data_IF_196651300780
#
_entry.id   IF_196651300780
#
_cell.length_a   1.000
_cell.length_b   1.000
_cell.length_c   1.000
_cell.angle_alpha   90.00
_cell.angle_beta   90.00
_cell.angle_gamma   90.00
#
_symmetry.space_group_name_H-M   'P 1'
#
loop_
_entity.id
_entity.type
_entity.pdbx_description
1 polymer ?
#
# COMPACT_ATOMS: atom_id res chain seq x y z
N UNK A 1 38.02 -0.61 -39.92
CA UNK A 1 39.25 1.13 -39.90
C UNK A 1 38.45 1.94 -39.46
N UNK A 2 39.37 3.01 -38.99
CA UNK A 2 39.64 4.20 -38.65
C UNK A 2 38.26 5.44 -39.13
N UNK A 3 37.65 6.26 -38.63
CA UNK A 3 37.87 7.41 -38.30
C UNK A 3 36.94 7.89 -37.11
N UNK A 4 37.08 8.49 -35.46
CA UNK A 4 36.91 9.47 -35.08
C UNK A 4 36.04 11.22 -35.42
N UNK A 5 35.10 11.22 -34.75
CA UNK A 5 36.02 12.74 -34.35
C UNK A 5 34.77 13.00 -32.95
N UNK A 6 34.92 13.62 -31.88
CA UNK A 6 34.84 14.54 -31.27
C UNK A 6 33.55 14.79 -30.65
N UNK A 7 33.02 15.10 -29.28
CA UNK A 7 32.74 16.30 -28.27
C UNK A 7 32.03 17.06 -28.48
N UNK A 8 31.08 17.67 -27.56
CA UNK A 8 30.89 18.94 -27.14
C UNK A 8 29.98 18.48 -25.51
N UNK A 9 30.60 19.04 -24.61
CA UNK A 9 30.02 19.13 -23.48
C UNK A 9 29.09 20.62 -23.34
N UNK A 10 28.28 21.26 -22.78
CA UNK A 10 27.97 22.81 -22.80
C UNK A 10 26.59 22.49 -21.23
N UNK A 11 27.00 22.24 -20.57
CA UNK A 11 26.45 23.65 -19.42
C UNK A 11 24.96 23.61 -18.73
N UNK A 12 24.88 23.15 -17.73
CA UNK A 12 23.60 23.47 -16.46
C UNK A 12 23.89 24.99 -16.44
N UNK A 13 22.73 25.64 -16.18
CA UNK A 13 23.66 27.57 -15.54
C UNK A 13 22.77 27.20 -14.20
N UNK A 14 23.38 27.40 -13.60
CA UNK A 14 23.32 27.58 -11.67
C UNK A 14 22.86 29.16 -11.88
N UNK A 15 21.66 29.47 -11.84
CA UNK A 15 21.15 30.93 -11.19
C UNK A 15 21.44 31.27 -9.21
N UNK A 16 22.37 31.75 -9.54
CA UNK A 16 22.81 32.23 -7.65
C UNK A 16 21.80 33.92 -7.92
N UNK A 17 20.95 34.24 -7.30
CA UNK A 17 21.11 35.46 -6.95
C UNK A 17 21.02 35.85 -5.12
N UNK A 18 21.72 36.58 -4.48
CA UNK A 18 22.22 37.47 -3.47
C UNK A 18 20.66 37.96 -2.74
N UNK A 19 20.21 37.09 -1.30
CA UNK A 19 20.13 38.95 -0.63
C UNK A 19 21.02 38.96 0.36
N UNK A 20 20.66 39.97 1.13
CA UNK A 20 21.88 40.58 1.42
C UNK A 20 21.57 40.81 3.26
N UNK A 21 22.53 40.88 3.55
CA UNK A 21 23.01 41.74 5.18
C UNK A 21 22.15 40.85 6.54
N UNK A 22 22.82 39.79 7.10
CA UNK A 22 22.51 40.35 8.72
C UNK A 22 24.21 40.47 9.22
N UNK A 23 25.02 41.31 9.79
CA UNK A 23 26.23 41.32 10.22
C UNK A 23 26.23 40.36 11.55
N UNK A 24 27.29 39.40 12.09
CA UNK A 24 27.60 39.22 13.44
C UNK A 24 29.17 39.39 13.49
N UNK A 25 29.41 39.65 14.42
CA UNK A 25 30.51 40.03 15.03
C UNK A 25 31.61 38.42 15.07
N UNK A 26 33.20 38.36 14.68
CA UNK A 26 33.60 37.14 14.51
C UNK A 26 34.55 37.00 15.99
N UNK A 27 34.40 36.23 16.64
CA UNK A 27 35.03 35.98 18.12
C UNK A 27 36.95 36.01 17.62
N UNK A 28 37.56 36.87 18.27
CA UNK A 28 38.87 37.15 18.33
C UNK A 28 39.06 36.29 19.21
N UNK A 29 39.68 35.15 19.35
CA UNK A 29 41.24 34.64 19.97
C UNK A 29 41.59 33.47 19.31
N UNK A 30 42.84 33.77 19.35
CA UNK A 30 43.85 32.97 19.00
C UNK A 30 43.45 31.30 19.83
N UNK A 31 43.01 30.03 19.46
CA UNK A 31 42.91 28.69 19.45
C UNK A 31 44.41 28.48 19.89
N UNK A 32 45.45 28.23 20.85
CA UNK A 32 45.96 27.14 21.09
C UNK A 32 45.96 25.88 20.55
N UNK A 33 46.18 24.98 19.62
CA UNK A 33 46.40 23.97 19.24
C UNK A 33 47.03 23.28 20.31
N UNK A 34 47.44 22.46 21.34
CA UNK A 34 48.14 21.15 22.50
C UNK A 34 47.43 20.40 21.80
N UNK A 35 48.34 20.05 20.89
CA UNK A 35 48.67 18.77 20.25
C UNK A 35 48.94 17.71 21.57
N UNK A 36 48.09 16.77 21.94
CA UNK A 36 48.13 15.90 22.88
C UNK A 36 48.21 14.65 22.44
N UNK A 37 49.21 14.13 22.21
CA UNK A 37 49.81 12.70 21.70
C UNK A 37 48.85 11.97 22.93
N UNK A 38 48.02 11.13 22.44
CA UNK A 38 47.05 9.93 23.30
C UNK A 38 47.04 8.88 22.42
N UNK A 39 47.81 8.02 22.75
CA UNK A 39 47.63 6.59 22.62
C UNK A 39 46.04 5.66 21.59
N UNK A 40 45.85 5.48 20.58
CA UNK A 40 45.28 4.42 19.98
C UNK A 40 44.50 3.68 21.12
N UNK A 41 43.29 4.27 21.35
CA UNK A 41 42.29 3.43 21.38
C UNK A 41 40.89 3.00 21.02
N UNK A 42 40.99 1.85 20.48
CA UNK A 42 40.04 1.35 20.11
C UNK A 42 37.96 1.98 20.06
N UNK A 43 37.98 2.78 19.02
CA UNK A 43 36.70 3.43 19.03
C UNK A 43 36.05 2.14 18.54
N UNK A 44 35.45 0.97 19.02
CA UNK A 44 34.63 -0.31 18.97
C UNK A 44 33.15 0.51 18.51
N UNK A 45 33.19 0.50 17.30
CA UNK A 45 31.69 0.78 16.38
C UNK A 45 30.81 -0.28 17.63
N UNK A 46 30.22 0.43 18.03
CA UNK A 46 28.88 -0.25 19.23
C UNK A 46 27.78 -0.34 17.79
N UNK A 47 27.71 -1.57 17.25
CA UNK A 47 26.82 -1.87 16.27
C UNK A 47 25.69 -1.81 16.81
N UNK A 48 25.03 -0.98 17.22
CA UNK A 48 23.28 -1.11 17.26
C UNK A 48 22.58 -1.75 16.44
N UNK A 49 22.31 -3.19 16.50
CA UNK A 49 21.74 -3.43 15.74
C UNK A 49 20.09 -3.13 16.04
N UNK A 50 19.61 -2.04 15.48
CA UNK A 50 18.61 -1.58 15.06
C UNK A 50 17.23 -2.61 14.41
N UNK A 51 16.22 -3.08 14.94
CA UNK A 51 15.31 -4.04 14.62
C UNK A 51 14.75 -3.16 13.29
N UNK A 52 14.47 -4.34 12.55
CA UNK A 52 13.80 -3.62 11.19
C UNK A 52 12.69 -3.64 11.49
N UNK A 53 12.19 -1.74 11.52
CA UNK A 53 10.99 -1.62 11.52
C UNK A 53 9.48 -1.98 11.13
N UNK A 54 8.68 -2.91 11.61
CA UNK A 54 7.18 -3.29 10.26
C UNK A 54 6.60 -2.19 10.62
N UNK A 55 6.35 -1.69 8.86
CA UNK A 55 5.51 -1.15 8.31
C UNK A 55 4.28 -1.83 7.43
N UNK A 56 3.38 -0.78 7.76
CA UNK A 56 2.06 -1.11 7.77
C UNK A 56 1.75 -0.11 6.50
N UNK A 57 0.95 -0.44 5.23
CA UNK A 57 0.00 0.05 4.39
C UNK A 57 -1.00 -0.67 4.58
N UNK A 58 -2.35 0.95 4.70
CA UNK A 58 -3.61 0.07 4.43
C UNK A 58 -3.91 0.77 3.47
N UNK A 59 -4.13 0.38 2.25
CA UNK A 59 -4.82 0.37 0.75
C UNK A 59 -6.18 -0.21 0.88
N UNK A 60 -7.05 1.20 0.47
CA UNK A 60 -8.19 0.96 0.51
C UNK A 60 -8.31 0.28 -1.30
N UNK A 61 -9.39 -0.74 -1.51
CA UNK A 61 -9.89 -1.01 -2.93
C UNK A 61 -10.30 0.23 -3.99
N UNK A 62 -9.59 0.09 -4.83
CA UNK A 62 -10.37 1.09 -6.08
C UNK A 62 -11.80 1.22 -6.17
N UNK A 63 -12.17 2.37 -6.85
CA UNK A 63 -13.60 2.41 -7.56
C UNK A 63 -14.56 0.99 -7.90
N UNK A 64 -15.48 0.81 -6.99
CA UNK A 64 -16.17 -0.55 -7.46
C UNK A 64 -17.36 0.19 -8.42
N UNK A 65 -18.21 -0.75 -8.66
CA UNK A 65 -19.33 -0.22 -9.26
C UNK A 65 -20.10 -0.05 -8.54
N UNK A 66 -20.60 -0.56 -7.65
CA UNK A 66 -20.80 0.42 -6.18
C UNK A 66 -20.46 1.62 -6.00
N UNK A 67 -19.06 1.93 -6.18
CA UNK A 67 -18.62 3.86 -5.88
C UNK A 67 -19.07 4.45 -6.37
N UNK A 68 -19.22 3.99 -8.07
CA UNK A 68 -19.80 4.82 -9.01
C UNK A 68 -21.42 5.17 -9.31
N UNK A 69 -22.23 3.74 -8.84
CA UNK A 69 -23.53 3.84 -8.75
C UNK A 69 -24.02 4.68 -7.57
N UNK A 70 -23.45 4.05 -6.69
CA UNK A 70 -23.29 5.81 -5.03
C UNK A 70 -23.83 7.17 -5.44
N UNK A 71 -22.50 7.20 -6.42
CA UNK A 71 -22.12 8.41 -6.77
C UNK A 71 -23.67 9.12 -7.54
N UNK A 72 -23.82 8.13 -8.81
CA UNK A 72 -24.62 8.66 -9.92
C UNK A 72 -26.52 8.27 -9.31
N UNK A 73 -26.66 8.09 -8.37
CA UNK A 73 -27.73 8.00 -7.90
C UNK A 73 -27.87 8.95 -6.61
N UNK A 74 -26.94 9.62 -6.06
CA UNK A 74 -26.48 10.69 -5.28
C UNK A 74 -27.09 12.21 -6.04
N UNK A 75 -26.36 12.29 -7.32
CA UNK A 75 -26.25 13.10 -8.37
C UNK A 75 -27.37 13.19 -8.90
N UNK A 76 -28.45 12.20 -8.82
CA UNK A 76 -29.78 11.95 -9.43
C UNK A 76 -30.87 12.02 -8.50
N UNK A 77 -30.89 12.59 -7.63
CA UNK A 77 -31.46 12.79 -6.43
C UNK A 77 -32.52 11.24 -6.23
N UNK A 78 -31.37 9.75 -6.58
CA UNK A 78 -32.34 8.59 -6.27
C UNK A 78 -31.39 7.77 -4.89
N UNK A 79 -31.02 8.27 -4.20
CA UNK A 79 -29.88 7.91 -3.22
C UNK A 79 -31.35 6.38 -2.38
N UNK A 80 -32.49 7.26 -2.09
CA UNK A 80 -33.10 5.37 -1.72
C UNK A 80 -33.27 4.29 -2.39
N UNK A 81 -33.08 4.43 -3.70
CA UNK A 81 -32.33 3.26 -4.16
C UNK A 81 -31.13 2.12 -4.37
N UNK A 82 -30.45 2.60 -3.50
CA UNK A 82 -29.20 2.44 -3.19
C UNK A 82 -29.12 0.87 -3.05
N UNK A 83 -29.79 0.66 -1.73
CA UNK A 83 -29.82 -0.89 -1.42
C UNK A 83 -29.92 -1.95 -2.42
N UNK A 84 -31.12 -1.59 -3.16
CA UNK A 84 -32.07 -2.18 -4.42
C UNK A 84 -30.95 -2.64 -5.72
N UNK A 85 -29.99 -1.78 -5.65
CA UNK A 85 -29.29 -1.88 -7.22
C UNK A 85 -28.01 -2.43 -6.71
N UNK A 86 -27.22 -1.52 -6.02
CA UNK A 86 -26.09 -1.98 -5.04
C UNK A 86 -25.68 -3.50 -5.51
N UNK A 87 -24.47 -4.09 -6.04
CA UNK A 87 -23.89 -5.46 -6.16
C UNK A 87 -23.28 -5.98 -4.81
N UNK A 88 -23.32 -7.44 -4.81
CA UNK A 88 -23.47 -7.86 -3.19
C UNK A 88 -21.78 -8.24 -2.94
N UNK A 89 -21.18 -8.26 -3.98
CA UNK A 89 -20.13 -8.73 -4.28
C UNK A 89 -19.19 -7.86 -5.33
N UNK A 90 -19.32 -6.26 -5.60
CA UNK A 90 -18.81 -5.22 -6.35
C UNK A 90 -17.18 -5.53 -6.81
N UNK A 91 -17.33 -5.83 -8.12
CA UNK A 91 -16.09 -6.14 -9.20
C UNK A 91 -15.63 -4.27 -9.11
N UNK A 92 -14.72 -4.11 -9.78
CA UNK A 92 -13.71 -3.07 -9.71
C UNK A 92 -14.59 -2.53 -11.34
N UNK A 93 -14.50 -0.86 -11.55
CA UNK A 93 -14.90 -0.13 -12.46
C UNK A 93 -13.32 0.03 -13.70
N UNK A 94 -13.48 0.17 -15.10
CA UNK A 94 -12.53 0.54 -15.79
C UNK A 94 -11.93 1.56 -15.29
N UNK A 95 -12.35 2.57 -14.64
CA UNK A 95 -11.50 3.44 -13.70
C UNK A 95 -10.64 3.02 -12.50
N UNK A 96 -11.50 2.00 -11.63
CA UNK A 96 -10.67 1.34 -10.50
C UNK A 96 -9.84 0.88 -11.45
N UNK A 97 -10.28 -0.28 -12.60
CA UNK A 97 -8.14 -0.97 -12.66
C UNK A 97 -7.51 -0.04 -13.62
N UNK A 98 -7.63 1.52 -13.53
CA UNK A 98 -6.85 1.84 -13.82
C UNK A 98 -6.27 2.86 -12.51
N UNK A 99 -6.52 2.91 -11.60
CA UNK A 99 -6.41 3.14 -10.25
C UNK A 99 -5.47 2.10 -9.82
N UNK A 100 -5.92 1.30 -9.94
CA UNK A 100 -5.07 -0.13 -9.35
C UNK A 100 -3.24 -0.33 -9.92
N UNK A 101 -3.74 0.12 -11.50
CA UNK A 101 -2.26 -0.24 -12.17
C UNK A 101 -1.53 0.85 -12.10
N UNK A 102 -1.79 1.63 -11.71
CA UNK A 102 -1.17 3.33 -11.50
C UNK A 102 -0.64 3.53 -10.03
N UNK A 103 -1.37 2.65 -8.99
CA UNK A 103 -0.85 2.54 -7.67
C UNK A 103 0.24 1.77 -7.92
N UNK A 104 0.23 0.02 -8.46
CA UNK A 104 1.07 -0.53 -8.78
C UNK A 104 2.09 0.01 -9.52
N UNK A 105 2.40 0.43 -10.64
CA UNK A 105 3.06 1.10 -11.27
C UNK A 105 4.24 2.21 -10.19
N UNK A 106 3.40 3.24 -9.53
CA UNK A 106 3.87 4.37 -8.68
C UNK A 106 4.73 3.31 -7.26
N UNK A 107 4.58 2.56 -6.84
CA UNK A 107 5.10 1.57 -5.64
C UNK A 107 6.05 0.76 -6.38
N UNK A 108 6.02 0.41 -8.06
CA UNK A 108 7.16 -0.17 -8.24
C UNK A 108 8.14 0.51 -8.59
N UNK A 109 8.25 1.62 -9.48
CA UNK A 109 8.91 3.15 -9.32
C UNK A 109 9.41 3.50 -8.36
N UNK A 110 8.64 3.72 -7.62
CA UNK A 110 9.07 4.88 -6.50
C UNK A 110 8.46 4.54 -5.18
N UNK A 111 9.55 3.05 -4.34
CA UNK A 111 9.46 2.88 -3.21
C UNK A 111 10.48 4.34 -2.68
N UNK A 112 10.00 5.47 -2.64
CA UNK A 112 10.28 6.59 -1.88
C UNK A 112 9.82 6.65 -0.65
N UNK A 113 9.30 5.13 -0.17
CA UNK A 113 9.03 5.06 1.28
C UNK A 113 10.51 4.80 1.74
N UNK A 114 10.55 6.32 1.55
CA UNK A 114 12.16 5.99 2.89
C UNK A 114 11.94 6.15 4.52
N UNK A 115 13.31 4.76 4.13
CA UNK A 115 13.01 4.96 6.32
C UNK A 115 13.77 5.98 6.61
N UNK A 116 13.51 5.95 8.08
CA UNK A 116 14.33 7.54 9.03
C UNK A 116 15.71 7.35 8.23
N UNK A 117 16.93 6.67 7.22
CA UNK A 117 17.95 6.69 7.59
C UNK A 117 17.74 6.63 5.93
N UNK A 118 17.14 7.23 4.89
CA UNK A 118 17.01 7.04 3.71
C UNK A 118 17.03 5.94 2.80
N UNK A 119 16.98 4.90 3.01
CA UNK A 119 16.76 3.45 2.25
C UNK A 119 15.31 3.34 1.63
N UNK A 120 15.10 3.18 0.41
CA UNK A 120 14.11 2.64 0.23
C UNK A 120 13.52 1.43 0.20
N UNK A 121 12.43 1.60 0.99
CA UNK A 121 12.11 0.20 1.42
C UNK A 121 11.54 -0.79 0.12
N UNK A 122 11.28 -2.24 0.45
CA UNK A 122 10.00 -2.61 -0.19
C UNK A 122 9.28 -3.13 -0.05
N UNK A 123 8.10 -3.54 -0.48
CA UNK A 123 6.99 -4.23 -0.04
C UNK A 123 7.16 -5.58 -0.14
N UNK A 124 7.47 -6.34 1.19
CA UNK A 124 7.53 -7.95 1.13
C UNK A 124 6.72 -8.70 0.75
N UNK A 125 5.16 -7.87 1.33
CA UNK A 125 4.16 -9.09 2.03
C UNK A 125 2.88 -8.53 1.13
N UNK A 126 2.13 -9.08 0.54
CA UNK A 126 0.26 -8.22 0.43
C UNK A 126 -0.71 -8.96 1.02
N UNK A 127 -1.51 -8.34 2.07
CA UNK A 127 -2.54 -8.76 2.55
C UNK A 127 -3.86 -8.42 1.68
N UNK A 128 -4.59 -9.55 1.17
CA UNK A 128 -5.89 -8.62 0.70
C UNK A 128 -7.13 -9.12 1.11
N UNK A 129 -8.45 -8.47 1.12
CA UNK A 129 -9.78 -9.27 1.78
C UNK A 129 -10.12 -9.82 0.86
N UNK A 130 -11.23 -11.03 0.98
CA UNK A 130 -11.41 -12.22 0.02
C UNK A 130 -12.64 -11.12 -0.60
N UNK A 131 -13.09 -9.75 -0.68
CA UNK A 131 -14.11 -9.18 -1.36
C UNK A 131 -13.26 -9.05 -2.37
N UNK A 132 -14.04 -8.79 -4.03
CA UNK A 132 -14.07 -9.32 -5.09
C UNK A 132 -13.22 -7.84 -5.55
N UNK A 133 -13.46 -6.69 -5.38
CA UNK A 133 -12.93 -5.19 -5.50
C UNK A 133 -11.22 -5.63 -4.83
N UNK A 134 -11.50 -5.86 -3.62
CA UNK A 134 -10.05 -6.06 -3.09
C UNK A 134 -9.04 -6.66 -3.92
N UNK A 135 -9.48 -7.65 -3.78
CA UNK A 135 -8.59 -9.41 -4.92
C UNK A 135 -8.07 -8.13 -6.48
N UNK A 136 -9.03 -7.63 -7.21
CA UNK A 136 -9.03 -7.10 -7.85
C UNK A 136 -7.93 -5.62 -7.83
N UNK A 137 -7.94 -5.12 -6.49
CA UNK A 137 -7.07 -4.02 -6.72
C UNK A 137 -5.45 -4.53 -5.79
N UNK A 138 -5.61 -5.39 -5.65
CA UNK A 138 -3.97 -6.35 -5.24
C UNK A 138 -3.47 -7.11 -6.45
N UNK A 139 -4.50 -7.43 -7.45
CA UNK A 139 -3.82 -8.11 -8.73
C UNK A 139 -2.40 -7.50 -9.62
N UNK A 140 -2.42 -6.13 -9.67
CA UNK A 140 -1.68 -5.27 -10.19
C UNK A 140 -0.57 -5.07 -9.24
N UNK A 141 -0.52 -5.03 -8.37
CA UNK A 141 0.54 -5.39 -7.40
C UNK A 141 0.77 -6.65 -7.09
N UNK A 142 0.84 -7.58 -7.30
CA UNK A 142 0.84 -8.46 -6.80
C UNK A 142 1.84 -9.01 -8.22
N UNK A 143 1.35 -8.62 -9.64
CA UNK A 143 1.88 -9.01 -11.19
C UNK A 143 2.85 -7.43 -11.07
N UNK A 144 3.56 -6.62 -10.75
CA UNK A 144 4.51 -5.67 -11.02
C UNK A 144 5.34 -5.84 -9.60
N UNK A 145 4.91 -5.86 -8.46
CA UNK A 145 5.69 -5.92 -7.22
C UNK A 145 6.46 -7.35 -7.12
N UNK A 146 5.60 -8.09 -7.55
CA UNK A 146 5.74 -9.71 -7.81
C UNK A 146 6.42 -10.06 -6.27
N UNK A 147 5.22 -9.83 -5.28
CA UNK A 147 5.51 -9.94 -3.82
C UNK A 147 4.38 -11.26 -3.65
N UNK A 148 4.67 -11.82 -2.77
CA UNK A 148 3.58 -12.97 -2.13
C UNK A 148 2.17 -12.03 -1.66
N UNK A 149 1.12 -12.49 -2.41
CA UNK A 149 -0.10 -11.79 -2.21
C UNK A 149 -1.18 -13.37 -1.20
N UNK A 150 -1.42 -12.49 -0.07
CA UNK A 150 -2.45 -13.92 1.05
C UNK A 150 -3.54 -12.91 0.74
N UNK A 151 -5.06 -13.60 0.39
CA UNK A 151 -5.72 -13.51 1.31
C UNK A 151 -6.53 -13.85 2.43
N UNK A 152 -6.56 -12.73 3.22
CA UNK A 152 -7.67 -12.59 4.62
C UNK A 152 -8.57 -12.43 4.61
N UNK A 153 -9.57 -13.27 4.45
CA UNK A 153 -11.02 -13.01 4.65
C UNK A 153 -10.99 -12.04 5.51
N UNK A 154 -10.60 -12.30 7.08
CA UNK A 154 -10.87 -11.55 8.20
C UNK A 154 -10.97 -10.01 7.60
N UNK A 155 -9.97 -9.51 6.89
CA UNK A 155 -10.29 -7.96 7.04
C UNK A 155 -11.34 -7.62 6.06
N UNK A 156 -12.62 -8.44 5.88
CA UNK A 156 -13.70 -8.02 4.91
C UNK A 156 -14.44 -6.92 5.63
N UNK A 157 -15.07 -6.07 4.46
CA UNK A 157 -15.49 -4.49 4.88
C UNK A 157 -17.29 -5.29 5.83
N UNK A 158 -17.25 -4.71 6.57
CA UNK A 158 -18.56 -5.02 7.61
C UNK A 158 -19.97 -5.32 6.61
N UNK A 159 -20.28 -6.63 6.97
CA UNK A 159 -21.58 -6.99 6.78
C UNK A 159 -21.49 -7.92 5.47
N UNK A 160 -20.33 -8.19 5.02
CA UNK A 160 -19.98 -9.20 4.06
C UNK A 160 -20.50 -9.22 3.12
N UNK A 161 -20.90 -10.36 2.75
CA UNK A 161 -21.33 -10.07 0.91
C UNK A 161 -22.91 -10.50 0.78
N UNK A 162 -23.97 -9.56 1.09
CA UNK A 162 -25.75 -9.22 0.76
C UNK A 162 -26.26 -8.85 0.09
N UNK A 163 -27.37 -8.99 -0.55
CA UNK A 163 -27.79 -8.11 -1.30
C UNK A 163 -29.79 -8.11 -0.62
N UNK A 164 -30.65 -7.16 -0.84
CA UNK A 164 -31.41 -7.04 -0.31
C UNK A 164 -32.56 -7.96 -0.60
N UNK A 165 -32.66 -8.17 -2.27
CA UNK A 165 -33.50 -9.39 -2.76
C UNK A 165 -32.91 -10.88 -2.59
N UNK A 166 -31.28 -11.22 -1.97
CA UNK A 166 -31.00 -12.28 -1.99
C UNK A 166 -30.62 -12.94 -0.75
N UNK A 167 -30.62 -11.79 0.27
CA UNK A 167 -30.02 -12.30 1.49
C UNK A 167 -28.40 -12.16 1.20
N UNK A 168 -28.19 -13.24 2.38
CA UNK A 168 -26.70 -13.67 2.37
C UNK A 168 -26.21 -14.26 1.24
N UNK A 169 -24.89 -13.62 1.14
CA UNK A 169 -24.21 -14.63 -0.45
C UNK A 169 -22.64 -14.98 0.05
N UNK A 170 -22.33 -16.24 -0.84
CA UNK A 170 -21.16 -16.69 -0.62
C UNK A 170 -19.79 -16.08 -1.25
N UNK A 171 -19.69 -15.14 -1.43
CA UNK A 171 -18.45 -14.66 -1.97
C UNK A 171 -17.96 -15.74 -3.06
N UNK A 172 -16.63 -15.21 -3.74
CA UNK A 172 -16.02 -16.48 -4.61
C UNK A 172 -15.77 -17.61 -4.06
N UNK A 173 -15.55 -18.45 -4.36
CA UNK A 173 -15.09 -20.05 -4.25
C UNK A 173 -13.59 -20.26 -4.60
N UNK A 174 -12.82 -21.01 -3.41
CA UNK A 174 -11.29 -21.73 -3.60
C UNK A 174 -11.25 -21.40 -5.23
N UNK A 175 -11.56 -22.21 -6.43
CA UNK A 175 -11.29 -22.44 -7.96
C UNK A 175 -11.86 -21.15 -8.41
N UNK A 176 -12.69 -20.25 -8.14
CA UNK A 176 -13.06 -19.14 -8.88
C UNK A 176 -11.89 -18.12 -8.66
N UNK A 177 -11.47 -17.99 -7.27
CA UNK A 177 -10.03 -17.49 -7.00
C UNK A 177 -8.85 -17.47 -7.62
N UNK A 178 -8.93 -19.23 -7.58
CA UNK A 178 -7.71 -19.92 -8.35
C UNK A 178 -7.62 -19.63 -9.87
N UNK A 179 -8.84 -19.01 -10.61
CA UNK A 179 -8.63 -19.23 -12.24
C UNK A 179 -8.46 -17.44 -11.98
N UNK A 180 -9.17 -16.76 -11.56
CA UNK A 180 -9.08 -15.18 -11.31
C UNK A 180 -7.89 -14.20 -11.09
N UNK A 181 -7.32 -14.98 -10.08
CA UNK A 181 -6.52 -14.43 -8.93
C UNK A 181 -5.05 -15.37 -9.03
N UNK A 182 -4.61 -15.77 -10.10
CA UNK A 182 -3.82 -16.84 -10.14
C UNK A 182 -1.77 -16.88 -9.36
N UNK A 183 -1.72 -17.30 -8.65
CA UNK A 183 -0.28 -16.73 -7.82
C UNK A 183 -0.89 -16.22 -6.50
N UNK A 184 -1.77 -15.98 -6.50
CA UNK A 184 -2.78 -15.50 -4.79
C UNK A 184 -2.44 -17.00 -3.79
N UNK A 185 -2.42 -16.78 -2.86
CA UNK A 185 -2.08 -17.87 -1.68
C UNK A 185 -3.37 -17.54 -1.28
N UNK A 186 -4.35 -18.90 -1.34
CA UNK A 186 -5.59 -19.04 -0.78
C UNK A 186 -5.90 -19.86 0.17
N UNK A 187 -6.08 -19.10 1.67
CA UNK A 187 -6.01 -20.27 2.81
C UNK A 187 -7.52 -21.16 2.61
N UNK A 188 -7.04 -22.53 2.66
CA UNK A 188 -8.02 -23.20 2.29
C UNK A 188 -9.21 -23.76 3.70
N UNK A 189 -8.71 -23.69 4.81
CA UNK A 189 -9.59 -23.30 5.47
C UNK A 189 -10.51 -22.60 6.01
N UNK A 190 -10.28 -21.74 5.19
CA UNK A 190 -11.38 -19.78 5.62
C UNK A 190 -12.36 -20.12 4.10
N UNK A 191 -11.47 -20.43 3.01
CA UNK A 191 -11.81 -20.48 1.60
C UNK A 191 -12.19 -21.66 1.06
N UNK A 192 -13.35 -22.07 1.29
CA UNK A 192 -13.93 -23.63 0.70
C UNK A 192 -14.83 -23.45 -0.68
N UNK A 193 -15.17 -24.82 -1.51
CA UNK A 193 -16.08 -24.70 -2.66
C UNK A 193 -17.24 -23.70 -2.46
N UNK A 194 -17.95 -23.77 -1.35
CA UNK A 194 -19.00 -22.98 -0.89
C UNK A 194 -18.71 -20.84 -0.56
N UNK A 195 -17.59 -20.74 -1.14
CA UNK A 195 -17.16 -19.49 -1.18
C UNK A 195 -16.92 -19.06 0.23
N UNK A 196 -15.91 -18.13 0.07
CA UNK A 196 -15.46 -17.54 1.39
C UNK A 196 -16.20 -16.78 2.66
N UNK A 197 -17.83 -16.36 2.33
CA UNK A 197 -18.50 -15.50 3.27
C UNK A 197 -19.29 -16.81 3.75
N UNK A 198 -19.42 -17.30 5.30
CA UNK A 198 -20.34 -17.96 5.92
C UNK A 198 -22.10 -16.90 6.29
N UNK A 199 -21.75 -16.01 6.13
CA UNK A 199 -22.94 -15.12 6.60
C UNK A 199 -22.69 -14.13 7.61
N UNK A 200 -23.69 -13.73 8.56
CA UNK A 200 -23.61 -12.66 9.82
C UNK A 200 -24.46 -11.40 9.15
N UNK A 201 -24.73 -11.04 10.36
CA UNK A 201 -24.71 -9.48 10.24
C UNK A 201 -23.79 -8.98 11.49
N UNK A 202 -22.65 -8.24 11.25
CA UNK A 202 -21.76 -7.92 12.92
C UNK A 202 -21.91 -6.18 13.42
N UNK A 203 -21.95 -6.03 14.71
CA UNK A 203 -22.65 -4.79 15.25
C UNK A 203 -20.98 -4.24 15.09
N UNK A 204 -20.94 -2.89 14.97
CA UNK A 204 -19.91 -2.32 15.43
C UNK A 204 -18.54 -2.61 16.47
N UNK A 205 -19.35 -2.99 17.22
CA UNK A 205 -18.65 -3.60 18.33
C UNK A 205 -17.94 -5.09 18.09
N UNK A 206 -18.90 -5.91 17.26
CA UNK A 206 -17.91 -7.09 16.76
C UNK A 206 -17.39 -7.35 16.15
N UNK A 207 -17.27 -6.25 14.54
CA UNK A 207 -16.14 -5.90 13.78
C UNK A 207 -14.99 -5.31 14.42
N UNK A 208 -14.89 -4.32 14.89
CA UNK A 208 -13.80 -3.90 15.96
C UNK A 208 -13.11 -4.96 16.59
N UNK A 209 -13.98 -5.67 17.28
CA UNK A 209 -12.90 -7.43 18.23
C UNK A 209 -12.49 -8.52 17.16
N UNK A 210 -13.20 -8.52 15.60
CA UNK A 210 -12.52 -8.89 14.53
C UNK A 210 -11.27 -8.68 14.03
N UNK A 211 -11.47 -7.37 13.86
CA UNK A 211 -10.24 -6.40 13.73
C UNK A 211 -9.12 -6.29 14.65
N UNK A 212 -9.31 -6.16 16.25
CA UNK A 212 -8.56 -6.42 17.31
C UNK A 212 -8.26 -8.19 17.32
N UNK A 213 -7.09 -8.60 16.89
CA UNK A 213 -6.53 -9.92 16.82
C UNK A 213 -5.69 -10.37 18.81
N UNK A 214 -5.76 -9.29 19.14
CA UNK A 214 -4.95 -9.64 20.56
C UNK A 214 -6.05 -10.76 21.60
N UNK A 215 -7.19 -11.41 20.91
CA UNK A 215 -7.77 -12.52 21.06
C UNK A 215 -7.98 -13.34 20.62
N UNK A 216 -6.81 -13.69 19.40
CA UNK A 216 -7.20 -15.08 18.70
C UNK A 216 -5.60 -15.84 19.48
N UNK A 217 -6.21 -16.63 20.60
CA UNK A 217 -5.29 -17.68 21.58
C UNK A 217 -5.02 -19.10 20.62
#
# INVERSE_FOLDING_TARGET
>A
MLTRTLRRLATCPRMFTRCLSSTFPAPQTPCHLEEREGTSKEITKEYTSVQPLLRVLLIRHAESVNNRLYKELCDSGRARLWDEWRHADPPLTEEGWQQAEQLATRLERNLELYDFDGRGMSISKIYTSAMHRAMQTALPLHRYLKTPTEIWPSIHETGGIFHVKQGILRGHTFNQIGVEFAGFHVPRETVGERGWWRGGSETYAQMVERADTTKLS
#
